data_IF_173610788026
#
_entry.id   IF_173610788026
#
_cell.length_a   1.000
_cell.length_b   1.000
_cell.length_c   1.000
_cell.angle_alpha   90.00
_cell.angle_beta   90.00
_cell.angle_gamma   90.00
#
_symmetry.space_group_name_H-M   'P 1'
#
loop_
_entity.id
_entity.type
_entity.pdbx_description
1 polymer ?
#
# COMPACT_ATOMS: atom_id res chain seq x y z
N UNK A 1 34.80 16.31 -3.44
CA UNK A 1 33.01 16.28 -4.57
C UNK A 1 31.98 16.32 -3.56
N UNK A 2 31.62 17.12 -3.24
CA UNK A 2 30.62 17.20 -2.15
C UNK A 2 29.64 18.30 -2.57
N UNK A 3 28.74 18.00 -3.06
CA UNK A 3 27.84 19.42 -3.44
C UNK A 3 27.10 19.53 -2.13
N UNK A 4 26.97 21.42 -2.37
CA UNK A 4 26.34 21.74 -1.03
C UNK A 4 25.16 21.35 -0.46
N UNK A 5 24.58 21.16 0.34
CA UNK A 5 23.43 20.73 1.17
C UNK A 5 22.77 22.22 1.34
N UNK A 6 22.12 22.22 0.06
CA UNK A 6 20.54 23.09 -0.11
C UNK A 6 19.69 22.42 -1.31
N UNK A 7 18.80 23.49 -1.53
CA UNK A 7 17.32 22.79 -1.40
C UNK A 7 17.00 21.62 -2.13
N UNK A 8 17.17 20.50 -0.95
CA UNK A 8 16.69 18.75 -1.23
C UNK A 8 17.28 18.56 -2.63
N UNK A 9 18.76 17.99 -2.62
CA UNK A 9 19.30 17.24 -3.02
C UNK A 9 18.66 16.08 -4.12
N UNK A 10 18.59 15.77 -5.16
CA UNK A 10 18.16 14.31 -5.59
C UNK A 10 17.98 13.14 -5.32
N UNK A 11 19.09 13.43 -4.22
CA UNK A 11 19.08 12.21 -2.78
C UNK A 11 17.87 11.65 -2.12
N UNK A 12 17.62 13.01 -1.21
CA UNK A 12 16.14 12.61 -0.82
C UNK A 12 15.00 12.13 -1.21
N UNK A 13 15.06 12.51 -2.83
CA UNK A 13 13.70 12.04 -3.66
C UNK A 13 13.96 10.37 -3.77
N UNK A 14 15.40 10.16 -4.07
CA UNK A 14 15.41 8.68 -4.07
C UNK A 14 15.39 8.08 -3.23
N UNK A 15 15.71 8.42 -2.15
CA UNK A 15 15.59 7.95 -0.87
C UNK A 15 13.93 7.79 -0.49
N UNK A 16 13.22 8.44 -0.72
CA UNK A 16 11.80 8.33 -0.80
C UNK A 16 11.15 7.17 -1.29
N UNK A 17 11.95 7.12 -2.94
CA UNK A 17 11.30 5.81 -3.88
C UNK A 17 12.13 4.63 -2.60
N UNK A 18 13.63 4.46 -2.55
CA UNK A 18 13.69 3.35 -2.40
C UNK A 18 13.54 2.67 -0.37
N UNK A 19 12.58 4.06 -0.04
CA UNK A 19 12.00 3.22 1.49
C UNK A 19 10.66 3.36 1.21
N UNK A 20 9.71 3.50 -0.21
CA UNK A 20 8.24 3.01 -0.72
C UNK A 20 8.40 1.71 -0.98
N UNK A 21 10.07 1.47 -1.73
CA UNK A 21 9.77 0.29 -2.18
C UNK A 21 10.24 -0.88 -1.12
N UNK A 22 10.90 -0.25 -0.44
CA UNK A 22 11.27 -1.16 0.97
C UNK A 22 9.97 -1.44 1.80
N UNK A 23 9.34 -0.34 1.97
CA UNK A 23 8.23 -0.60 2.75
C UNK A 23 6.94 -1.56 2.19
N UNK A 24 7.05 -1.12 1.19
CA UNK A 24 5.50 -2.02 0.10
C UNK A 24 6.06 -3.40 0.16
N UNK A 25 7.53 -3.73 -0.17
CA UNK A 25 8.09 -5.22 -0.04
C UNK A 25 7.58 -5.83 1.20
N UNK A 26 8.03 -4.85 2.11
CA UNK A 26 7.45 -5.63 3.80
C UNK A 26 6.19 -5.55 4.26
N UNK A 27 5.18 -5.13 3.33
CA UNK A 27 3.79 -5.10 3.47
C UNK A 27 3.75 -4.34 4.28
N UNK A 28 4.49 -3.39 5.02
CA UNK A 28 4.44 -2.34 6.32
C UNK A 28 3.26 -1.29 5.31
N UNK A 29 2.12 -1.23 5.43
CA UNK A 29 1.51 -0.24 4.62
C UNK A 29 0.99 1.28 5.61
N UNK A 30 1.69 1.18 6.53
CA UNK A 30 1.45 2.34 7.95
C UNK A 30 2.82 3.00 7.51
N UNK A 31 3.86 2.23 7.28
CA UNK A 31 5.16 2.92 6.96
C UNK A 31 5.37 3.61 5.36
N UNK A 32 4.72 2.73 4.63
CA UNK A 32 4.17 3.13 3.27
C UNK A 32 3.47 4.76 3.11
N UNK A 33 2.33 4.84 3.93
CA UNK A 33 1.42 6.19 4.27
C UNK A 33 2.58 6.98 4.93
N UNK A 34 3.25 6.65 5.96
CA UNK A 34 4.20 7.66 6.72
C UNK A 34 5.20 8.31 5.96
N UNK A 35 5.84 7.43 4.82
CA UNK A 35 6.44 7.85 4.05
C UNK A 35 6.02 9.07 2.46
N UNK A 36 4.65 8.34 1.91
CA UNK A 36 4.10 9.19 1.24
C UNK A 36 3.68 10.89 1.71
N UNK A 37 3.04 10.65 2.81
CA UNK A 37 2.69 12.20 3.84
C UNK A 37 4.43 12.62 3.55
N UNK A 38 5.57 12.56 3.97
CA UNK A 38 6.64 13.07 3.97
C UNK A 38 7.20 13.36 2.34
N UNK A 39 7.18 12.47 1.54
CA UNK A 39 7.04 12.92 0.46
C UNK A 39 5.81 14.30 0.09
N UNK A 40 4.65 14.31 0.08
CA UNK A 40 3.47 15.35 -0.31
C UNK A 40 3.97 16.36 0.83
N UNK A 41 4.63 16.23 1.74
CA UNK A 41 4.86 18.05 2.27
C UNK A 41 6.29 18.39 2.11
N UNK A 42 7.02 17.19 1.31
CA UNK A 42 8.38 17.92 0.81
C UNK A 42 7.70 18.25 -0.62
N UNK A 43 6.91 18.12 -1.49
CA UNK A 43 6.57 18.18 -3.29
C UNK A 43 6.05 19.60 -2.35
N UNK A 44 4.51 20.02 -1.54
CA UNK A 44 4.34 21.36 -1.11
C UNK A 44 5.58 22.67 -1.05
N UNK A 45 6.35 22.14 -0.27
CA UNK A 45 7.74 22.88 -0.23
C UNK A 45 8.39 23.36 -0.71
N UNK A 46 8.96 22.30 -1.72
CA UNK A 46 9.93 22.28 -2.83
C UNK A 46 9.56 23.12 -4.47
N UNK A 47 7.70 23.22 -4.15
CA UNK A 47 7.16 23.54 -5.54
C UNK A 47 8.20 23.05 -6.69
N UNK A 48 8.10 24.05 -7.79
CA UNK A 48 8.48 23.45 -9.14
C UNK A 48 9.92 22.81 -9.36
N UNK A 49 10.49 21.57 -10.05
CA UNK A 49 11.68 21.67 -9.97
C UNK A 49 12.33 22.67 -10.88
N UNK A 50 13.49 22.83 -10.04
CA UNK A 50 14.80 23.79 -10.54
C UNK A 50 15.65 22.97 -11.83
N UNK A 51 15.70 22.24 -12.05
CA UNK A 51 16.79 21.49 -12.63
C UNK A 51 16.50 20.32 -13.25
N UNK A 52 17.18 19.89 -14.46
CA UNK A 52 16.65 18.80 -15.32
C UNK A 52 16.66 17.33 -14.15
N UNK A 53 17.78 17.28 -13.42
CA UNK A 53 17.90 16.22 -12.90
C UNK A 53 16.71 16.09 -11.24
N UNK A 54 16.63 16.92 -10.86
CA UNK A 54 15.23 17.12 -9.88
C UNK A 54 14.08 16.69 -10.55
N UNK A 55 14.07 17.34 -12.13
CA UNK A 55 12.89 16.50 -12.65
C UNK A 55 12.79 15.00 -12.86
N UNK A 56 14.04 14.58 -13.34
CA UNK A 56 14.00 13.18 -13.52
C UNK A 56 13.90 12.34 -12.40
N UNK A 57 14.06 12.71 -11.67
CA UNK A 57 14.13 12.10 -10.13
C UNK A 57 12.62 11.69 -9.62
N UNK A 58 11.91 13.18 -10.02
CA UNK A 58 10.81 13.48 -9.36
C UNK A 58 10.09 12.37 -10.33
N UNK A 59 10.36 12.24 -11.88
CA UNK A 59 9.57 11.57 -12.63
C UNK A 59 9.36 9.61 -12.48
N UNK A 60 11.02 9.20 -11.67
CA UNK A 60 11.18 8.46 -11.52
C UNK A 60 10.35 7.71 -10.14
N UNK A 61 10.23 8.82 -9.31
CA UNK A 61 9.36 8.69 -7.77
C UNK A 61 8.00 8.44 -8.37
N UNK A 62 7.55 9.20 -9.18
CA UNK A 62 6.13 9.26 -9.42
C UNK A 62 5.85 7.38 -10.39
N UNK A 63 6.59 6.57 -10.76
CA UNK A 63 6.60 5.37 -11.48
C UNK A 63 6.56 4.73 -10.53
N UNK A 64 7.77 4.66 -9.24
CA UNK A 64 7.89 3.84 -8.28
C UNK A 64 6.56 3.86 -7.18
N UNK A 65 6.33 5.26 -7.11
CA UNK A 65 4.46 5.44 -6.49
C UNK A 65 3.55 5.17 -7.26
N UNK A 66 3.08 4.76 -8.61
CA UNK A 66 2.44 4.22 -8.97
C UNK A 66 2.44 2.53 -9.25
N UNK A 67 3.40 2.22 -8.30
CA UNK A 67 3.75 1.22 -8.92
C UNK A 67 3.01 0.45 -7.55
N UNK A 68 3.95 1.50 -6.39
CA UNK A 68 3.30 0.51 -5.01
C UNK A 68 1.95 0.92 -4.82
N UNK A 69 0.99 1.96 -5.38
CA UNK A 69 -0.54 2.11 -5.15
C UNK A 69 -1.01 0.68 -6.09
N UNK A 70 -0.49 0.59 -7.28
CA UNK A 70 -0.96 -0.90 -7.74
C UNK A 70 -0.80 -2.29 -6.95
N UNK A 71 -0.22 -1.97 -6.43
CA UNK A 71 0.96 -3.50 -4.97
C UNK A 71 -0.63 -3.56 -4.19
N UNK A 72 -0.55 -2.41 -3.24
CA UNK A 72 -1.71 -2.13 -2.20
C UNK A 72 -2.73 -2.38 -2.65
N UNK A 73 -3.07 -1.90 -4.25
CA UNK A 73 -4.61 -2.13 -4.62
C UNK A 73 -4.77 -3.95 -4.64
N UNK A 74 -3.80 -4.78 -5.57
CA UNK A 74 -4.60 -5.80 -6.02
C UNK A 74 -4.01 -6.83 -4.40
N UNK A 75 -3.09 -6.14 -3.10
CA UNK A 75 -3.29 -6.85 -1.91
C UNK A 75 -4.61 -6.76 -0.79
N UNK A 76 -5.75 -5.18 -1.58
CA UNK A 76 -6.71 -4.99 -0.60
C UNK A 76 -7.42 -6.21 -1.55
N UNK A 77 -7.47 -6.20 -2.63
CA UNK A 77 -8.32 -7.00 -3.75
C UNK A 77 -8.64 -8.71 -3.07
N UNK A 78 -6.81 -8.84 -2.94
CA UNK A 78 -6.84 -10.09 -2.47
C UNK A 78 -7.74 -10.65 -1.23
N UNK A 79 -7.48 -9.40 -0.33
CA UNK A 79 -7.73 -9.79 1.25
C UNK A 79 -9.37 -9.76 1.35
N UNK A 80 -10.12 -8.79 0.34
CA UNK A 80 -11.47 -8.97 -0.03
C UNK A 80 -12.24 -10.09 -0.59
N UNK A 81 -11.72 -11.15 -1.26
CA UNK A 81 -11.74 -12.62 -1.86
C UNK A 81 -11.74 -13.19 -0.53
N UNK A 82 -10.76 -13.09 0.13
CA UNK A 82 -10.49 -14.21 1.40
C UNK A 82 -11.68 -13.63 1.83
N UNK A 83 -11.79 -12.74 2.68
CA UNK A 83 -12.75 -12.29 3.79
C UNK A 83 -14.38 -12.74 2.75
N UNK A 84 -14.45 -13.18 1.98
CA UNK A 84 -15.95 -13.10 1.44
C UNK A 84 -15.92 -14.51 1.55
N UNK A 85 -14.76 -15.47 0.93
CA UNK A 85 -15.12 -16.75 1.35
C UNK A 85 -14.71 -17.36 2.09
N UNK A 86 -14.19 -16.69 3.64
CA UNK A 86 -14.45 -16.94 4.75
C UNK A 86 -15.68 -16.84 5.59
N UNK A 87 -16.20 -15.51 5.19
CA UNK A 87 -17.91 -15.36 5.34
C UNK A 87 -18.80 -16.62 4.99
N UNK A 88 -18.61 -17.20 3.40
CA UNK A 88 -19.23 -17.98 2.82
C UNK A 88 -18.97 -19.42 3.60
N UNK A 89 -18.36 -19.57 4.35
CA UNK A 89 -17.97 -20.62 5.35
C UNK A 89 -18.45 -20.74 6.13
N UNK A 90 -18.21 -19.73 7.12
CA UNK A 90 -19.06 -19.39 8.24
C UNK A 90 -20.49 -19.55 8.12
N UNK A 91 -21.18 -18.83 6.80
CA UNK A 91 -22.50 -18.87 7.14
C UNK A 91 -23.08 -20.53 6.79
N UNK A 92 -22.57 -21.46 5.51
CA UNK A 92 -22.30 -23.10 5.08
C UNK A 92 -22.37 -23.39 7.00
N UNK A 93 -21.26 -23.23 7.55
CA UNK A 93 -21.05 -24.23 9.04
C UNK A 93 -22.57 -23.86 10.14
N UNK A 94 -22.74 -22.22 9.83
CA UNK A 94 -24.20 -21.97 10.43
C UNK A 94 -25.61 -22.69 10.05
N UNK A 95 -25.49 -22.74 8.60
CA UNK A 95 -26.48 -23.63 7.86
C UNK A 95 -26.96 -24.59 8.29
N UNK A 96 -25.01 -25.19 8.19
CA UNK A 96 -25.17 -26.80 8.87
C UNK A 96 -25.67 -27.41 9.75
N UNK A 97 -25.23 -26.76 10.74
CA UNK A 97 -25.73 -26.60 12.27
C UNK A 97 -26.85 -26.39 12.48
N UNK A 98 -28.10 -25.68 12.11
CA UNK A 98 -29.15 -24.99 12.16
C UNK A 98 -29.96 -26.86 11.18
N UNK A 99 -29.56 -27.02 10.76
CA UNK A 99 -29.84 -28.16 9.70
C UNK A 99 -30.02 -29.46 10.56
N UNK A 100 -28.56 -29.45 11.11
CA UNK A 100 -28.54 -31.03 12.00
C UNK A 100 -29.05 -30.87 13.18
N UNK A 101 -29.96 -29.66 13.97
CA UNK A 101 -30.75 -29.26 15.13
C UNK A 101 -32.39 -29.28 14.63
N UNK A 102 -32.33 -29.02 13.21
CA UNK A 102 -33.83 -29.38 13.07
C UNK A 102 -33.97 -30.75 12.58
N UNK A 103 -33.15 -31.64 11.98
CA UNK A 103 -32.84 -33.05 11.89
C UNK A 103 -33.16 -33.67 13.46
N UNK A 104 -32.76 -33.62 14.34
CA UNK A 104 -32.84 -34.28 15.57
C UNK A 104 -34.23 -33.80 15.91
N UNK A 105 -34.90 -32.77 15.62
CA UNK A 105 -36.38 -32.64 16.59
C UNK A 105 -37.34 -32.94 16.33
N UNK A 106 -37.07 -33.89 15.06
CA UNK A 106 -38.43 -34.90 14.09
C UNK A 106 -38.48 -36.44 14.10
N UNK A 107 -37.41 -37.23 14.84
CA UNK A 107 -37.16 -38.07 14.99
C UNK A 107 -37.43 -38.40 16.44
N UNK A 108 -38.25 -38.00 16.80
CA UNK A 108 -38.80 -38.81 18.15
C UNK A 108 -40.58 -38.94 18.40
#
# INVERSE_FOLDING_TARGET
MSEPAGPTSTNQWQQFEAALIKYAKAKDWKKVEKVNELMMMALTVQGKPKTQQQLLARQSLSITHQLVIAQATAEKDLLNKEMKQFQATKDGISAYKLTSLCGEIYDN
#
